data_IF_099126966811
#
_entry.id   IF_099126966811
#
_cell.length_a   1.000
_cell.length_b   1.000
_cell.length_c   1.000
_cell.angle_alpha   90.00
_cell.angle_beta   90.00
_cell.angle_gamma   90.00
#
_symmetry.space_group_name_H-M   'P 1'
#
loop_
_entity.id
_entity.type
_entity.pdbx_description
1 polymer ?
#
# COMPACT_ATOMS: atom_id res chain seq x y z
N UNK A 1 -2.56 52.49 -43.56
CA UNK A 1 -3.90 52.01 -42.80
C UNK A 1 -3.36 50.53 -42.78
N UNK A 2 -2.56 50.45 -41.68
CA UNK A 2 -2.06 48.78 -41.27
C UNK A 2 -3.10 48.24 -40.10
N UNK A 3 -4.28 46.91 -40.78
CA UNK A 3 -4.84 46.45 -39.91
C UNK A 3 -4.00 45.88 -38.73
N UNK A 4 -3.88 45.71 -37.49
CA UNK A 4 -3.13 44.94 -37.04
C UNK A 4 -4.47 43.51 -36.16
N UNK A 5 -4.30 42.65 -36.99
CA UNK A 5 -5.10 41.40 -36.28
C UNK A 5 -4.94 41.00 -35.07
N UNK A 6 -4.92 40.95 -33.92
CA UNK A 6 -5.02 40.20 -32.47
C UNK A 6 -5.93 38.90 -32.42
N UNK A 7 -5.05 38.09 -32.76
CA UNK A 7 -5.28 36.72 -32.08
C UNK A 7 -5.50 36.40 -30.80
N UNK A 8 -6.37 36.04 -30.25
CA UNK A 8 -6.83 36.56 -29.28
C UNK A 8 -6.52 35.01 -28.82
N UNK A 9 -5.54 34.02 -28.24
CA UNK A 9 -5.75 32.73 -27.47
C UNK A 9 -6.45 32.82 -26.93
N UNK A 10 -7.65 31.80 -27.09
CA UNK A 10 -8.52 31.23 -25.67
C UNK A 10 -7.76 30.31 -25.02
N UNK A 11 -7.40 30.79 -24.15
CA UNK A 11 -6.81 30.16 -22.78
C UNK A 11 -7.96 29.08 -22.17
N UNK A 12 -8.03 27.68 -22.48
CA UNK A 12 -8.84 26.95 -21.74
C UNK A 12 -8.19 27.03 -20.36
N UNK A 13 -9.36 27.37 -19.77
CA UNK A 13 -9.44 27.52 -18.14
C UNK A 13 -9.71 26.14 -17.84
N UNK A 14 -8.69 24.86 -17.79
CA UNK A 14 -8.71 23.92 -17.15
C UNK A 14 -9.43 23.54 -16.06
N UNK A 15 -10.85 23.29 -16.03
CA UNK A 15 -11.44 23.15 -14.42
C UNK A 15 -10.84 22.43 -13.73
N UNK A 16 -10.10 23.28 -12.19
CA UNK A 16 -9.70 22.70 -11.40
C UNK A 16 -10.24 21.63 -10.92
N UNK A 17 -9.61 20.00 -10.57
CA UNK A 17 -10.47 19.45 -9.85
C UNK A 17 -9.86 19.31 -8.48
N UNK A 18 -10.76 18.41 -7.82
CA UNK A 18 -10.72 18.15 -6.27
C UNK A 18 -9.48 17.62 -5.82
N UNK A 19 -8.77 17.44 -4.56
CA UNK A 19 -7.87 16.34 -4.46
C UNK A 19 -8.14 15.22 -4.62
N UNK A 20 -9.63 15.05 -4.02
CA UNK A 20 -10.36 13.31 -4.56
C UNK A 20 -10.14 12.81 -5.34
N UNK A 21 -10.74 13.59 -6.48
CA UNK A 21 -10.79 13.54 -8.04
C UNK A 21 -9.47 13.43 -9.09
N UNK A 22 -8.61 13.53 -8.32
CA UNK A 22 -7.50 13.96 -8.77
C UNK A 22 -6.61 12.69 -8.23
N UNK A 23 -7.23 12.12 -6.95
CA UNK A 23 -6.47 10.68 -6.43
C UNK A 23 -7.57 9.74 -6.50
N UNK A 24 -8.33 9.79 -6.99
CA UNK A 24 -9.48 8.59 -7.98
C UNK A 24 -9.04 8.69 -9.32
N UNK A 25 -8.56 9.26 -9.90
CA UNK A 25 -8.42 9.37 -11.22
C UNK A 25 -6.74 8.73 -11.14
N UNK A 26 -5.94 8.87 -10.31
CA UNK A 26 -4.71 8.27 -10.36
C UNK A 26 -4.36 6.62 -10.34
N UNK A 27 -5.46 6.39 -9.14
CA UNK A 27 -5.43 5.34 -8.72
C UNK A 27 -6.29 4.28 -9.56
N UNK A 28 -7.28 4.89 -10.14
CA UNK A 28 -7.96 4.26 -11.54
C UNK A 28 -6.80 3.84 -12.75
N UNK A 29 -6.33 5.08 -12.97
CA UNK A 29 -4.66 5.31 -14.16
C UNK A 29 -4.39 3.78 -13.69
N UNK A 30 -3.63 3.33 -12.56
CA UNK A 30 -2.71 2.32 -11.97
C UNK A 30 -3.32 0.96 -12.32
N UNK A 31 -4.62 1.28 -11.38
CA UNK A 31 -5.42 -0.57 -11.40
C UNK A 31 -5.89 -0.55 -12.19
N UNK A 32 -6.36 -0.08 -13.85
CA UNK A 32 -7.13 -0.75 -14.89
C UNK A 32 -6.44 -1.16 -15.47
N UNK A 33 -5.47 -0.96 -16.07
CA UNK A 33 -4.58 -1.79 -17.24
C UNK A 33 -4.25 -3.22 -16.29
N UNK A 34 -3.90 -3.22 -15.04
CA UNK A 34 -3.37 -4.55 -14.63
C UNK A 34 -5.12 -5.36 -14.46
N UNK A 35 -6.20 -4.83 -13.86
CA UNK A 35 -7.38 -5.21 -13.62
C UNK A 35 -8.03 -5.72 -14.62
N UNK A 36 -8.35 -4.80 -16.04
CA UNK A 36 -8.50 -5.32 -16.98
C UNK A 36 -8.46 -5.92 -18.03
N UNK A 37 -6.85 -6.38 -17.68
CA UNK A 37 -6.38 -7.74 -18.53
C UNK A 37 -6.38 -9.25 -17.50
N UNK A 38 -6.36 -9.06 -16.32
CA UNK A 38 -5.79 -10.28 -15.75
C UNK A 38 -7.82 -11.01 -15.55
N UNK A 39 -8.50 -10.03 -15.37
CA UNK A 39 -9.92 -10.04 -15.19
C UNK A 39 -10.28 -11.48 -16.74
N UNK A 40 -9.55 -11.16 -17.70
CA UNK A 40 -9.71 -11.93 -18.96
C UNK A 40 -8.75 -12.84 -18.67
N UNK A 41 -7.60 -13.29 -18.25
CA UNK A 41 -6.62 -13.61 -17.97
C UNK A 41 -5.49 -13.40 -18.81
N UNK A 42 -5.31 -12.38 -19.15
CA UNK A 42 -4.30 -11.61 -20.36
C UNK A 42 -3.52 -10.61 -19.80
N UNK A 43 -3.23 -10.51 -18.20
CA UNK A 43 -2.24 -10.25 -17.81
C UNK A 43 -0.63 -10.17 -18.48
N UNK A 44 -0.32 -11.79 -18.19
CA UNK A 44 0.52 -12.58 -18.59
C UNK A 44 0.99 -11.97 -19.82
N UNK A 45 -0.17 -12.10 -20.97
CA UNK A 45 0.23 -11.71 -22.05
C UNK A 45 0.24 -10.09 -22.60
N UNK A 46 0.10 -9.26 -21.73
CA UNK A 46 -0.15 -8.06 -21.73
C UNK A 46 0.98 -6.90 -21.20
N UNK A 47 1.39 -7.70 -19.78
CA UNK A 47 1.88 -7.02 -19.18
C UNK A 47 3.64 -7.43 -19.52
N UNK A 48 4.26 -6.82 -20.17
CA UNK A 48 5.76 -6.86 -20.59
C UNK A 48 6.41 -6.80 -19.36
N UNK A 49 7.54 -8.01 -18.45
CA UNK A 49 7.88 -8.08 -17.23
C UNK A 49 9.31 -7.25 -17.53
N UNK A 50 9.76 -6.21 -16.49
CA UNK A 50 11.07 -5.21 -16.75
C UNK A 50 11.49 -5.72 -15.28
N UNK A 51 12.66 -6.19 -15.20
CA UNK A 51 13.64 -6.40 -13.99
C UNK A 51 14.85 -5.55 -13.92
N UNK A 52 15.41 -5.77 -12.26
CA UNK A 52 16.66 -4.82 -11.97
C UNK A 52 17.87 -5.00 -12.89
N UNK A 53 18.80 -4.29 -13.36
CA UNK A 53 19.65 -4.47 -14.26
C UNK A 53 20.54 -5.82 -13.59
N UNK A 54 20.70 -5.92 -12.15
CA UNK A 54 21.07 -6.64 -10.89
C UNK A 54 20.47 -7.99 -10.67
N UNK A 55 19.53 -8.19 -11.35
CA UNK A 55 18.00 -9.37 -10.75
C UNK A 55 19.21 -10.39 -10.72
N UNK A 56 18.77 -11.27 -9.09
CA UNK A 56 19.01 -12.38 -8.88
C UNK A 56 18.84 -13.76 -9.30
N UNK A 57 18.00 -13.88 -10.56
CA UNK A 57 18.16 -14.79 -11.12
C UNK A 57 16.58 -16.02 -10.77
N UNK A 58 16.00 -15.56 -9.97
CA UNK A 58 15.12 -15.64 -9.29
C UNK A 58 13.98 -15.59 -10.78
N UNK A 59 12.46 -16.66 -11.04
CA UNK A 59 12.00 -16.70 -11.58
C UNK A 59 10.91 -15.29 -12.07
N UNK A 60 11.16 -14.69 -13.49
CA UNK A 60 10.28 -13.49 -13.27
C UNK A 60 8.99 -13.53 -13.31
N UNK A 61 8.52 -14.87 -13.32
CA UNK A 61 6.46 -15.07 -13.08
C UNK A 61 6.30 -14.15 -11.26
N UNK A 62 7.47 -13.59 -10.93
CA UNK A 62 7.11 -13.32 -9.36
C UNK A 62 6.64 -11.96 -9.87
N UNK A 63 6.85 -11.05 -10.87
CA UNK A 63 6.75 -9.82 -10.85
C UNK A 63 5.15 -9.67 -11.32
N UNK A 64 4.18 -10.65 -11.54
CA UNK A 64 2.65 -10.48 -11.57
C UNK A 64 2.10 -10.71 -10.52
N UNK A 65 2.44 -11.64 -9.29
CA UNK A 65 2.03 -12.00 -8.13
C UNK A 65 2.45 -10.35 -7.68
N UNK A 66 3.94 -9.80 -7.14
CA UNK A 66 3.59 -8.53 -6.60
C UNK A 66 3.03 -7.25 -7.11
N UNK A 67 2.96 -7.32 -8.54
CA UNK A 67 1.99 -6.30 -9.15
C UNK A 67 0.67 -6.59 -8.79
N UNK A 68 -0.15 -7.67 -8.67
CA UNK A 68 -1.49 -7.76 -8.22
C UNK A 68 -1.62 -7.42 -6.91
N UNK A 69 -0.74 -8.62 -5.96
CA UNK A 69 -1.17 -8.64 -4.35
C UNK A 69 -1.23 -6.85 -4.10
N UNK A 70 -0.01 -6.31 -4.43
CA UNK A 70 0.32 -4.97 -3.86
C UNK A 70 -0.99 -3.99 -4.24
N UNK A 71 -1.01 -4.06 -5.30
CA UNK A 71 -2.44 -3.11 -5.94
C UNK A 71 -3.49 -3.22 -5.18
N UNK A 72 -3.90 -4.50 -4.96
CA UNK A 72 -4.81 -5.00 -4.41
C UNK A 72 -4.94 -4.07 -2.85
N UNK A 73 -3.83 -5.18 -2.08
CA UNK A 73 -4.11 -4.19 -1.06
C UNK A 73 -4.24 -2.68 -0.46
N UNK A 74 -3.51 -1.49 -1.66
CA UNK A 74 -3.52 -0.47 -1.65
C UNK A 74 -5.33 0.39 -2.00
N UNK A 75 -5.65 -0.49 -2.54
CA UNK A 75 -7.05 0.18 -3.38
C UNK A 75 -8.20 -0.32 -2.53
N UNK A 76 -7.81 -1.97 -1.74
CA UNK A 76 -8.78 -2.21 -1.09
C UNK A 76 -9.98 -1.66 -0.29
N UNK A 77 -9.49 -0.73 0.17
CA UNK A 77 -10.30 0.08 0.81
C UNK A 77 -11.65 1.41 0.23
N UNK A 78 -10.75 1.75 -0.65
CA UNK A 78 -11.44 2.13 -1.90
C UNK A 78 -12.80 1.75 -2.38
N UNK A 79 -12.52 0.06 -2.73
CA UNK A 79 -13.32 -0.45 -3.10
C UNK A 79 -14.25 -1.18 -1.91
N UNK A 80 -14.08 -1.32 -0.95
CA UNK A 80 -14.93 -1.26 0.25
C UNK A 80 -16.04 -0.59 0.11
N UNK A 81 -16.31 0.70 -0.30
CA UNK A 81 -17.08 1.54 -0.48
C UNK A 81 -18.61 0.96 -0.84
N UNK A 82 -19.71 1.38 -0.47
CA UNK A 82 -21.19 1.31 -0.99
C UNK A 82 -21.13 1.80 -2.30
N UNK A 83 -21.87 0.89 -3.38
CA UNK A 83 -22.18 1.90 -4.91
C UNK A 83 -22.86 3.27 -4.83
N UNK A 84 -22.62 4.05 -5.87
CA UNK A 84 -23.14 5.25 -5.91
C UNK A 84 -22.94 4.93 -7.58
N UNK A 85 -23.76 6.10 -7.77
CA UNK A 85 -24.22 6.66 -9.38
C UNK A 85 -22.87 7.55 -9.53
N UNK A 86 -21.72 8.04 -8.90
CA UNK A 86 -20.89 8.83 -9.56
C UNK A 86 -20.10 8.83 -10.42
N UNK A 87 -19.20 9.56 -11.12
CA UNK A 87 -18.41 9.17 -11.78
C UNK A 87 -17.47 7.94 -10.87
N UNK A 88 -16.77 8.50 -9.93
CA UNK A 88 -15.79 7.62 -9.14
C UNK A 88 -16.54 6.39 -8.43
N UNK A 89 -17.99 6.56 -8.41
CA UNK A 89 -18.93 5.42 -7.85
C UNK A 89 -18.95 3.99 -9.18
N UNK A 90 -19.04 4.67 -10.32
CA UNK A 90 -18.45 3.80 -11.63
C UNK A 90 -17.27 3.28 -11.75
N UNK A 91 -16.09 4.42 -11.92
CA UNK A 91 -15.03 3.36 -11.79
C UNK A 91 -14.52 2.48 -10.93
N UNK A 92 -15.22 2.38 -8.93
CA UNK A 92 -14.80 1.78 -8.05
C UNK A 92 -15.74 0.60 -8.61
N UNK A 93 -16.64 0.19 -8.86
CA UNK A 93 -17.80 -0.95 -9.76
C UNK A 93 -17.15 -1.48 -10.48
N UNK A 94 -16.50 -0.54 -11.54
CA UNK A 94 -15.69 -1.43 -12.57
C UNK A 94 -14.58 -2.17 -11.99
N UNK A 95 -13.66 -1.45 -11.10
CA UNK A 95 -12.57 -2.00 -10.75
C UNK A 95 -12.82 -3.17 -9.49
N UNK A 96 -14.06 -3.09 -8.86
CA UNK A 96 -14.36 -4.45 -8.12
C UNK A 96 -14.82 -5.56 -8.95
N UNK A 97 -15.40 -5.63 -10.34
CA UNK A 97 -15.70 -6.07 -10.98
C UNK A 97 -15.02 -7.12 -11.81
N UNK A 98 -13.66 -6.69 -12.09
CA UNK A 98 -12.61 -6.68 -12.80
C UNK A 98 -11.70 -7.66 -11.31
N UNK A 99 -11.43 -7.05 -10.47
CA UNK A 99 -11.10 -7.66 -9.20
C UNK A 99 -11.06 -9.18 -9.19
N UNK A 100 -12.81 -9.21 -8.43
CA UNK A 100 -13.34 -10.47 -8.35
C UNK A 100 -12.94 -11.57 -9.58
N UNK A 101 -12.82 -11.27 -10.83
CA UNK A 101 -12.45 -12.51 -11.85
C UNK A 101 -10.96 -12.22 -11.56
N UNK A 102 -10.32 -11.63 -11.43
CA UNK A 102 -8.96 -11.20 -11.73
C UNK A 102 -8.47 -12.73 -10.00
N UNK A 103 -9.18 -12.22 -9.14
CA UNK A 103 -8.84 -13.14 -8.26
C UNK A 103 -9.04 -14.84 -8.53
N UNK A 104 -10.09 -14.79 -9.12
CA UNK A 104 -10.62 -16.25 -9.53
C UNK A 104 -8.95 -16.56 -10.61
N UNK A 105 -9.26 -15.64 -11.49
CA UNK A 105 -7.50 -16.18 -12.03
C UNK A 105 -6.45 -16.41 -11.70
N UNK A 106 -6.22 -15.72 -10.76
CA UNK A 106 -5.11 -15.53 -9.90
C UNK A 106 -4.53 -16.61 -8.84
N UNK A 107 -5.44 -17.98 -8.90
CA UNK A 107 -5.31 -18.74 -7.77
C UNK A 107 -6.33 -20.26 -9.13
N UNK A 108 -6.74 -19.98 -9.90
CA UNK A 108 -7.02 -21.29 -10.85
C UNK A 108 -5.65 -21.87 -11.59
N UNK A 109 -5.62 -23.03 -11.57
CA UNK A 109 -3.87 -23.80 -12.23
C UNK A 109 -4.47 -23.72 -13.69
N UNK A 110 -5.79 -23.55 -14.34
CA UNK A 110 -5.93 -23.75 -15.48
C UNK A 110 -5.95 -22.20 -15.88
N UNK A 111 -5.86 -21.29 -15.79
CA UNK A 111 -5.83 -19.90 -16.02
C UNK A 111 -4.43 -19.28 -16.66
N UNK A 112 -4.96 -19.12 -17.55
CA UNK A 112 -3.15 -18.33 -18.38
C UNK A 112 -2.30 -17.45 -17.01
N UNK A 113 -3.29 -16.95 -16.37
CA UNK A 113 -2.79 -15.56 -15.51
C UNK A 113 -2.43 -16.22 -13.82
N UNK A 114 -2.52 -17.94 -13.71
CA UNK A 114 -2.00 -17.83 -12.50
C UNK A 114 -0.94 -17.85 -12.14
N UNK A 115 -0.90 -16.83 -10.68
CA UNK A 115 0.18 -16.49 -9.91
C UNK A 115 1.16 -17.64 -9.57
N UNK A 116 1.91 -16.96 -9.57
CA UNK A 116 3.48 -17.90 -9.01
C UNK A 116 3.73 -18.33 -7.55
N UNK A 117 2.86 -19.45 -7.28
CA UNK A 117 2.52 -19.21 -5.77
C UNK A 117 3.96 -20.84 -4.79
N UNK A 118 4.70 -20.74 -6.01
CA UNK A 118 5.32 -21.96 -5.25
C UNK A 118 6.66 -22.11 -6.24
N UNK A 119 7.67 -22.54 -5.67
CA UNK A 119 9.12 -22.83 -6.30
C UNK A 119 9.91 -21.51 -5.35
N UNK A 120 9.50 -20.52 -5.27
CA UNK A 120 10.28 -19.48 -4.91
C UNK A 120 10.05 -19.06 -3.33
N UNK A 121 10.51 -17.58 -2.83
CA UNK A 121 10.55 -17.47 -1.63
C UNK A 121 9.61 -16.61 -1.26
N UNK A 122 9.73 -15.40 -2.67
CA UNK A 122 9.11 -14.13 -3.00
C UNK A 122 7.52 -14.80 -2.96
N UNK A 123 6.72 -15.74 -3.60
CA UNK A 123 5.12 -15.71 -2.78
C UNK A 123 4.90 -15.71 -1.58
N UNK A 124 5.67 -15.61 -0.39
CA UNK A 124 5.35 -15.45 1.14
C UNK A 124 5.15 -13.98 0.53
N UNK A 125 5.45 -13.27 0.57
CA UNK A 125 5.96 -11.79 0.31
C UNK A 125 4.22 -11.06 -0.21
N UNK A 126 3.88 -11.55 -1.27
CA UNK A 126 3.46 -10.98 -2.31
C UNK A 126 1.57 -11.53 -1.89
N UNK A 127 1.42 -12.97 -1.19
CA UNK A 127 0.36 -13.30 -0.89
C UNK A 127 0.01 -12.72 0.70
N UNK A 128 1.04 -12.05 1.31
CA UNK A 128 0.72 -11.23 1.93
C UNK A 128 0.01 -10.27 2.11
N UNK A 129 0.12 -9.65 1.11
CA UNK A 129 -0.51 -8.15 0.58
C UNK A 129 -1.78 -8.71 -0.32
N UNK A 130 -1.97 -9.61 -0.52
CA UNK A 130 -3.54 -10.34 -1.36
C UNK A 130 -4.07 -10.58 0.24
N UNK A 131 -3.90 -11.43 1.27
CA UNK A 131 -4.73 -11.61 2.70
C UNK A 131 -4.74 -9.93 2.93
N UNK A 132 -3.93 -9.51 3.10
CA UNK A 132 -4.27 -7.92 3.36
C UNK A 132 -5.62 -7.22 2.95
N UNK A 133 -5.50 -7.19 1.53
CA UNK A 133 -6.19 -6.77 0.90
C UNK A 133 -7.80 -7.24 1.10
N UNK A 134 -8.06 -8.62 1.57
CA UNK A 134 -8.91 -9.46 2.07
C UNK A 134 -9.75 -8.65 3.01
N UNK A 135 -8.50 -9.01 4.19
CA UNK A 135 -8.76 -8.25 5.53
C UNK A 135 -9.36 -6.45 5.25
N UNK A 136 -8.60 -5.80 4.66
CA UNK A 136 -9.13 -4.33 4.17
C UNK A 136 -10.57 -3.99 3.57
N UNK A 137 -11.04 -4.98 2.89
CA UNK A 137 -12.58 -5.25 2.45
C UNK A 137 -13.37 -6.94 1.87
N UNK A 138 -13.03 -7.12 3.07
CA UNK A 138 -14.00 -8.79 2.60
C UNK A 138 -15.38 -9.34 2.40
N UNK A 139 -16.11 -8.01 2.50
CA UNK A 139 -17.53 -8.03 2.57
C UNK A 139 -17.86 -7.84 0.80
N UNK A 140 -16.45 -6.99 -0.07
CA UNK A 140 -15.92 -6.60 -0.94
C UNK A 140 -15.52 -7.62 -2.49
N UNK A 141 -14.61 -8.00 -1.59
CA UNK A 141 -13.24 -8.95 -2.28
C UNK A 141 -13.29 -10.27 -1.84
N UNK A 142 -13.81 -10.74 -0.67
CA UNK A 142 -13.86 -12.26 -0.19
C UNK A 142 -15.12 -12.78 -0.15
N UNK A 143 -15.98 -12.04 0.45
CA UNK A 143 -17.09 -12.95 0.39
C UNK A 143 -17.79 -12.86 -1.14
N UNK A 144 -17.81 -12.44 -2.05
CA UNK A 144 -18.49 -12.72 -3.46
C UNK A 144 -17.62 -13.28 -3.95
N UNK A 145 -16.62 -14.07 -3.81
CA UNK A 145 -15.52 -15.10 -4.35
C UNK A 145 -16.19 -16.83 -4.29
N UNK A 146 -16.76 -17.05 -5.12
CA UNK A 146 -16.96 -18.80 -5.49
C UNK A 146 -16.22 -19.40 -4.42
N UNK A 147 -17.14 -20.77 -3.83
CA UNK A 147 -16.53 -21.71 -3.00
C UNK A 147 -14.78 -22.31 -3.52
N UNK A 148 -14.98 -22.52 -4.60
CA UNK A 148 -14.14 -23.11 -5.22
C UNK A 148 -12.74 -22.48 -5.36
N UNK A 149 -12.95 -21.03 -5.68
CA UNK A 149 -11.79 -19.98 -5.35
C UNK A 149 -11.39 -19.60 -4.00
N UNK A 150 -12.25 -19.42 -3.11
CA UNK A 150 -11.74 -19.74 -1.87
C UNK A 150 -11.02 -20.85 -0.92
N UNK A 151 -11.69 -21.53 -1.75
CA UNK A 151 -10.81 -22.88 -0.74
C UNK A 151 -9.53 -23.32 -1.85
N UNK A 152 -8.79 -22.56 -3.20
CA UNK A 152 -8.02 -22.31 -3.60
C UNK A 152 -6.83 -21.56 -3.13
N UNK A 153 -7.57 -19.99 -2.58
CA UNK A 153 -6.62 -19.27 -1.53
C UNK A 153 -6.42 -19.87 -0.16
N UNK A 154 -7.47 -20.55 0.19
CA UNK A 154 -7.01 -21.12 1.99
C UNK A 154 -5.73 -22.05 1.60
N UNK A 155 -6.08 -22.79 0.59
CA UNK A 155 -4.86 -24.70 0.01
C UNK A 155 -3.22 -23.37 0.10
N UNK A 156 -3.18 -22.55 -1.23
CA UNK A 156 -2.12 -21.97 -1.48
C UNK A 156 -1.69 -21.15 0.15
N UNK A 157 -2.27 -20.37 0.25
CA UNK A 157 -1.91 -19.78 1.82
C UNK A 157 -1.13 -20.82 3.27
N UNK A 158 -1.75 -21.76 2.65
CA UNK A 158 -1.75 -22.79 3.74
C UNK A 158 -0.08 -23.87 3.01
N UNK A 159 -0.20 -23.78 2.10
CA UNK A 159 0.73 -24.41 1.48
C UNK A 159 2.42 -23.14 1.45
N UNK A 160 1.94 -22.27 1.42
CA UNK A 160 3.25 -20.99 1.75
C UNK A 160 3.70 -21.49 3.31
N UNK A 161 3.59 -21.93 4.07
CA UNK A 161 4.27 -22.51 5.20
C UNK A 161 4.91 -23.31 4.97
N UNK A 162 5.34 -23.61 4.04
CA UNK A 162 6.73 -24.60 3.59
C UNK A 162 8.02 -23.45 3.19
N UNK A 163 7.95 -22.36 3.55
CA UNK A 163 8.84 -21.08 3.55
C UNK A 163 9.25 -20.60 4.70
N UNK A 164 10.20 -20.74 5.14
CA UNK A 164 10.83 -20.11 6.42
C UNK A 164 11.50 -18.76 6.72
N UNK A 165 10.35 -18.12 7.10
CA UNK A 165 10.95 -16.40 6.73
C UNK A 165 11.82 -16.10 7.23
N UNK A 166 12.75 -15.65 6.73
CA UNK A 166 14.51 -15.21 7.27
C UNK A 166 13.85 -14.21 8.53
N UNK A 167 14.62 -14.12 9.97
CA UNK A 167 14.17 -13.26 10.61
C UNK A 167 14.39 -11.61 10.65
N UNK A 168 13.67 -11.23 10.14
CA UNK A 168 13.44 -9.81 9.15
C UNK A 168 11.83 -9.38 9.37
N UNK A 169 11.33 -8.54 8.82
CA UNK A 169 10.26 -8.08 7.88
C UNK A 169 9.16 -9.67 7.91
N UNK A 170 9.85 -10.24 7.68
CA UNK A 170 9.06 -11.63 6.52
C UNK A 170 8.09 -12.20 7.70
N UNK A 171 8.86 -12.36 8.66
CA UNK A 171 7.87 -13.04 9.63
C UNK A 171 6.49 -12.37 9.88
N UNK A 172 6.36 -10.74 9.65
CA UNK A 172 4.90 -10.38 9.43
C UNK A 172 3.95 -10.59 7.98
N UNK A 173 5.02 -11.05 7.17
CA UNK A 173 4.14 -11.71 5.92
C UNK A 173 3.54 -12.73 6.12
N UNK A 174 4.20 -13.99 6.79
CA UNK A 174 3.74 -15.14 7.52
C UNK A 174 2.25 -14.53 8.27
N UNK A 175 2.47 -13.42 9.06
CA UNK A 175 1.52 -13.83 10.13
C UNK A 175 0.22 -12.94 9.53
N UNK A 176 0.91 -11.97 8.53
CA UNK A 176 -0.41 -11.75 7.76
C UNK A 176 -1.72 -12.57 7.07
N UNK A 177 -0.61 -13.60 6.54
CA UNK A 177 -1.12 -14.62 5.48
C UNK A 177 -1.86 -15.32 7.07
N UNK A 178 -1.37 -15.79 7.70
CA UNK A 178 -2.35 -16.77 9.00
C UNK A 178 -3.70 -15.78 9.67
N UNK A 179 -3.02 -14.53 9.83
CA UNK A 179 -4.33 -13.44 10.19
C UNK A 179 -5.40 -13.74 9.43
N UNK A 180 -5.34 -13.59 8.40
CA UNK A 180 -6.05 -13.46 7.29
C UNK A 180 -7.47 -15.22 7.06
N UNK A 181 -6.00 -16.23 7.30
CA UNK A 181 -6.80 -17.57 7.69
C UNK A 181 -7.88 -17.87 9.15
N UNK A 182 -6.94 -17.06 9.61
CA UNK A 182 -8.26 -16.88 11.36
C UNK A 182 -9.91 -16.14 10.65
N UNK A 183 -9.06 -15.09 9.86
CA UNK A 183 -10.23 -14.54 9.25
C UNK A 183 -11.65 -14.57 8.78
N UNK A 184 -10.94 -15.73 7.88
CA UNK A 184 -11.55 -17.06 6.95
C UNK A 184 -12.14 -18.10 7.71
N UNK A 185 -12.48 -18.08 8.60
CA UNK A 185 -12.66 -19.39 9.71
C UNK A 185 -11.53 -20.76 9.14
N UNK A 186 -10.77 -20.53 8.51
CA UNK A 186 -10.12 -21.91 8.17
C UNK A 186 -8.82 -21.83 9.26
N UNK A 187 -8.14 -22.80 8.81
CA UNK A 187 -7.11 -23.52 9.88
C UNK A 187 -5.65 -22.45 9.93
N UNK A 188 -5.50 -22.19 10.80
CA UNK A 188 -4.31 -20.99 10.42
C UNK A 188 -3.54 -21.31 11.63
N UNK A 189 -2.00 -20.85 11.59
CA UNK A 189 -0.97 -20.99 12.55
C UNK A 189 -0.30 -20.28 13.69
N UNK A 190 -1.18 -20.20 14.59
CA UNK A 190 -0.96 -18.92 15.90
C UNK A 190 0.55 -19.02 16.46
N UNK A 191 1.81 -20.30 16.34
CA UNK A 191 2.91 -20.00 16.41
C UNK A 191 3.59 -19.09 15.62
N UNK A 192 3.05 -19.26 14.24
CA UNK A 192 3.95 -17.78 12.99
C UNK A 192 3.06 -16.81 13.50
N UNK A 193 1.60 -16.35 13.96
CA UNK A 193 1.28 -15.18 14.33
C UNK A 193 2.61 -14.29 15.41
N UNK A 194 2.56 -15.23 16.60
CA UNK A 194 2.69 -15.22 18.06
C UNK A 194 4.31 -14.89 17.95
N UNK A 195 5.38 -15.27 17.08
CA UNK A 195 6.37 -15.36 16.69
C UNK A 195 7.05 -14.06 16.13
N UNK A 196 6.26 -13.67 14.97
CA UNK A 196 5.78 -12.33 14.55
C UNK A 196 5.64 -11.17 15.34
N UNK A 197 4.80 -11.39 16.42
CA UNK A 197 4.38 -10.36 17.16
C UNK A 197 5.40 -9.98 18.12
N UNK A 198 6.21 -11.16 19.13
CA UNK A 198 7.00 -10.71 19.64
C UNK A 198 8.34 -10.26 19.18
N UNK A 199 8.49 -10.64 17.91
CA UNK A 199 9.90 -10.02 17.26
C UNK A 199 9.98 -8.88 16.85
N UNK A 200 8.46 -8.37 16.50
CA UNK A 200 8.12 -7.08 16.31
C UNK A 200 8.80 -6.09 17.64
N UNK A 201 7.70 -6.47 18.74
CA UNK A 201 8.28 -5.74 19.49
C UNK A 201 9.93 -6.07 20.46
N UNK A 202 10.69 -6.85 20.09
CA UNK A 202 11.94 -7.06 20.42
C UNK A 202 13.08 -5.72 20.01
N UNK A 203 12.24 -5.75 18.51
CA UNK A 203 12.94 -4.71 17.62
C UNK A 203 12.47 -3.50 17.41
N UNK A 204 11.53 -2.91 18.28
CA UNK A 204 11.36 -1.50 18.48
C UNK A 204 12.77 -0.94 19.09
N UNK A 205 13.08 0.01 18.44
CA UNK A 205 14.53 1.00 18.68
C UNK A 205 14.43 2.69 18.99
N UNK A 206 12.89 2.68 19.28
CA UNK A 206 12.92 4.09 20.39
C UNK A 206 12.02 5.21 18.60
N UNK A 207 11.17 5.83 19.18
CA UNK A 207 10.98 7.20 18.32
C UNK A 207 10.01 6.55 17.42
N UNK A 208 9.65 5.64 17.64
CA UNK A 208 8.62 5.28 16.01
C UNK A 208 9.35 4.88 15.41
N UNK A 209 10.51 4.20 15.20
CA UNK A 209 10.96 3.42 14.55
C UNK A 209 11.64 1.81 14.99
N UNK A 210 11.31 0.78 14.06
CA UNK A 210 11.87 -0.76 14.37
C UNK A 210 12.88 -1.16 13.45
N UNK A 211 13.15 -2.29 14.11
CA UNK A 211 14.80 -2.35 13.34
C UNK A 211 14.08 -3.70 12.45
N UNK A 212 14.68 -3.80 11.69
CA UNK A 212 14.71 -4.80 10.41
C UNK A 212 15.38 -6.43 10.39
N UNK A 213 15.10 -6.99 11.64
CA UNK A 213 15.56 -7.79 11.96
C UNK A 213 16.67 -7.09 13.30
N UNK A 214 17.70 -8.25 13.46
CA UNK A 214 18.86 -7.70 14.70
C UNK A 214 19.92 -6.85 14.27
N UNK A 215 19.91 -6.29 13.05
CA UNK A 215 20.55 -5.28 12.58
C UNK A 215 20.18 -4.20 12.16
N UNK A 216 19.87 -2.99 13.25
CA UNK A 216 18.92 -1.80 12.25
C UNK A 216 19.44 -1.09 11.39
N UNK A 217 18.26 -1.36 10.05
CA UNK A 217 19.04 0.06 8.77
C UNK A 217 17.64 0.71 8.76
N UNK A 218 18.31 2.09 8.75
CA UNK A 218 17.89 2.95 8.25
C UNK A 218 17.10 3.18 6.54
N UNK A 219 15.85 2.86 6.80
CA UNK A 219 15.15 2.69 5.57
C UNK A 219 13.45 2.57 5.73
N UNK A 220 12.86 2.65 4.57
CA UNK A 220 11.62 2.63 4.13
C UNK A 220 10.84 1.61 4.52
N UNK A 221 11.48 0.76 5.21
CA UNK A 221 10.61 -0.83 5.11
C UNK A 221 9.80 -0.88 6.77
N UNK A 222 9.93 0.31 7.36
CA UNK A 222 9.01 0.78 8.44
C UNK A 222 7.91 1.39 7.90
N UNK A 223 7.78 1.39 6.71
CA UNK A 223 6.32 2.63 6.04
C UNK A 223 6.15 0.85 4.94
N UNK A 224 6.81 0.54 4.14
CA UNK A 224 6.34 -0.85 3.56
C UNK A 224 5.52 -1.86 3.90
N UNK A 225 6.28 -2.47 5.39
CA UNK A 225 5.83 -3.80 6.01
C UNK A 225 5.80 -3.66 7.50
N UNK A 226 6.54 -3.05 8.16
CA UNK A 226 6.67 -3.53 9.93
C UNK A 226 5.82 -2.59 10.51
N UNK A 227 5.82 -1.24 10.31
CA UNK A 227 4.60 -0.69 10.77
C UNK A 227 2.90 -1.07 10.63
N UNK A 228 2.34 -0.75 8.87
CA UNK A 228 1.39 -1.09 8.40
C UNK A 228 0.72 -2.58 9.10
N UNK A 229 1.07 -3.73 8.84
CA UNK A 229 1.31 -5.30 8.73
C UNK A 229 1.58 -5.62 10.57
N UNK A 230 2.13 -4.93 11.44
CA UNK A 230 2.10 -4.94 12.84
C UNK A 230 0.81 -4.51 13.56
N UNK A 231 0.19 -3.73 13.06
CA UNK A 231 -0.92 -2.98 13.42
C UNK A 231 -1.85 -3.32 12.97
N UNK A 232 -2.22 -3.86 11.42
CA UNK A 232 -2.99 -5.11 11.17
C UNK A 232 -3.60 -6.25 11.50
N UNK A 233 -2.25 -7.22 12.20
CA UNK A 233 -1.96 -8.40 12.19
C UNK A 233 -2.83 -8.38 13.94
N UNK A 234 -2.18 -6.98 15.01
CA UNK A 234 -2.23 -6.87 16.05
C UNK A 234 -3.95 -6.70 16.24
N UNK A 235 -4.50 -6.18 15.36
CA UNK A 235 -6.02 -5.57 15.07
C UNK A 235 -7.09 -7.06 14.70
N UNK A 236 -6.94 -7.85 14.04
CA UNK A 236 -7.49 -9.13 13.96
C UNK A 236 -7.66 -9.92 14.67
N UNK A 237 -6.22 -9.62 15.37
CA UNK A 237 -6.05 -11.28 16.55
C UNK A 237 -6.97 -10.23 17.71
N UNK A 238 -6.80 -9.53 17.97
CA UNK A 238 -7.65 -8.62 19.03
C UNK A 238 -9.26 -8.86 19.11
N UNK A 239 -9.79 -8.61 17.75
CA UNK A 239 -11.34 -8.72 16.77
C UNK A 239 -11.64 -9.80 17.21
N UNK A 240 -10.74 -11.20 16.82
CA UNK A 240 -11.11 -12.41 17.29
C UNK A 240 -10.49 -13.39 18.81
N UNK A 241 -10.67 -12.57 19.40
CA UNK A 241 -10.68 -12.64 20.63
C UNK A 241 -9.28 -13.96 20.94
N UNK A 242 -8.26 -14.29 19.90
CA UNK A 242 -7.58 -15.16 20.20
C UNK A 242 -6.64 -14.88 20.75
N UNK A 243 -6.36 -15.55 22.25
CA UNK A 243 -5.28 -15.61 22.86
C UNK A 243 -3.87 -16.37 22.28
N UNK A 244 -3.12 -14.86 22.12
CA UNK A 244 -1.02 -15.33 21.66
C UNK A 244 -0.76 -15.98 23.12
N UNK A 245 0.11 -17.19 22.58
CA UNK A 245 0.55 -17.99 23.85
C UNK A 245 1.21 -16.60 24.81
N UNK A 246 1.19 -17.23 25.97
CA UNK A 246 1.76 -15.79 27.27
C UNK A 246 1.32 -14.81 27.68
N UNK A 247 0.24 -14.47 26.85
CA UNK A 247 -0.42 -13.01 27.00
C UNK A 247 -2.37 -13.30 27.27
N UNK A 248 -2.21 -12.18 28.35
CA UNK A 248 -3.49 -11.58 28.70
C UNK A 248 -4.35 -11.05 27.30
N UNK A 249 -5.70 -10.88 26.74
CA UNK A 249 -6.40 -10.12 25.86
C UNK A 249 -6.05 -8.71 26.51
N UNK A 250 -5.97 -8.22 27.69
CA UNK A 250 -5.43 -6.82 27.85
C UNK A 250 -4.37 -6.70 27.61
N UNK A 251 -3.05 -7.54 27.61
CA UNK A 251 -1.58 -7.06 27.35
C UNK A 251 -1.67 -7.44 26.41
N UNK A 252 -2.35 -7.97 25.06
CA UNK A 252 -2.52 -7.79 23.66
C UNK A 252 -3.45 -6.50 23.06
N UNK A 253 -4.05 -6.22 23.89
CA UNK A 253 -4.80 -4.64 23.85
C UNK A 253 -3.82 -3.82 23.77
N UNK A 254 -3.13 -3.71 24.59
CA UNK A 254 -2.06 -2.58 24.90
C UNK A 254 -0.87 -2.66 24.11
N UNK A 255 -0.21 -3.65 23.38
CA UNK A 255 0.80 -4.00 22.46
C UNK A 255 -0.17 -3.48 21.00
N UNK A 256 -1.45 -3.79 20.79
CA UNK A 256 -1.51 -3.45 19.97
C UNK A 256 -2.30 -1.47 19.91
N UNK A 257 -2.12 -0.77 20.91
CA UNK A 257 -2.30 0.54 21.28
C UNK A 257 -0.77 1.25 21.08
N UNK A 258 -0.24 0.23 21.63
CA UNK A 258 1.32 0.75 21.44
C UNK A 258 2.22 0.98 19.92
N UNK A 259 1.50 -0.13 19.12
CA UNK A 259 2.10 -0.42 18.01
C UNK A 259 1.39 0.56 16.99
N UNK A 260 -0.03 1.18 17.56
CA UNK A 260 -0.71 2.57 16.62
C UNK A 260 -0.01 3.94 17.06
N UNK A 261 0.46 3.74 18.51
CA UNK A 261 1.13 5.03 18.97
C UNK A 261 2.56 5.29 18.16
N UNK A 262 3.09 3.71 17.61
CA UNK A 262 4.76 3.97 17.50
C UNK A 262 4.27 4.24 15.98
N UNK A 263 2.92 4.12 15.24
CA UNK A 263 3.24 4.47 13.83
C UNK A 263 2.57 5.77 13.70
N UNK A 264 1.26 6.48 14.60
CA UNK A 264 1.16 7.61 14.90
C UNK A 264 2.96 8.83 14.88
N UNK A 265 3.87 8.10 15.79
CA UNK A 265 5.17 8.76 16.01
C UNK A 265 5.63 8.84 14.52
N UNK A 266 5.73 7.97 13.84
CA UNK A 266 6.69 7.65 12.45
C UNK A 266 6.09 8.36 11.39
N UNK A 267 4.38 8.31 11.18
CA UNK A 267 3.49 9.11 10.59
C UNK A 267 3.79 10.68 10.53
N UNK A 268 4.11 11.33 11.71
CA UNK A 268 4.95 12.79 12.37
C UNK A 268 5.90 12.83 11.70
N UNK A 269 6.91 11.94 11.41
CA UNK A 269 8.35 12.23 11.13
C UNK A 269 8.22 11.97 9.61
N UNK A 270 7.41 10.76 9.39
CA UNK A 270 6.82 10.94 7.54
C UNK A 270 6.54 12.08 7.15
N UNK A 271 5.87 12.91 7.40
CA UNK A 271 4.77 14.09 7.03
C UNK A 271 6.18 15.12 7.13
N UNK A 272 7.00 15.30 8.12
CA UNK A 272 8.03 16.19 8.45
C UNK A 272 9.16 16.10 7.32
N UNK A 273 9.15 14.18 6.25
CA UNK A 273 10.19 14.59 6.02
C UNK A 273 9.94 15.42 4.19
N UNK A 274 8.44 15.59 4.16
CA UNK A 274 7.93 15.99 3.10
C UNK A 274 8.67 17.65 2.84
N UNK A 275 9.73 18.10 2.32
CA UNK A 275 9.98 19.33 1.87
C UNK A 275 9.42 20.30 1.08
N UNK A 276 9.63 21.19 1.34
CA UNK A 276 8.28 22.72 1.22
C UNK A 276 8.11 22.76 -0.27
N UNK A 277 9.05 21.94 -1.02
CA UNK A 277 8.63 21.88 -2.53
C UNK A 277 7.74 20.31 -3.09
N UNK A 278 7.54 19.76 -2.22
CA UNK A 278 6.56 18.32 -1.97
C UNK A 278 7.90 17.29 -2.84
N UNK A 279 9.04 17.69 -2.22
CA UNK A 279 9.96 16.06 -2.38
C UNK A 279 10.23 15.41 -0.79
N UNK A 280 10.60 14.59 -0.97
CA UNK A 280 11.12 13.89 0.25
C UNK A 280 12.22 12.76 0.11
N UNK A 281 13.03 12.74 1.22
CA UNK A 281 14.62 12.14 1.43
C UNK A 281 14.45 10.59 0.89
N UNK A 282 15.36 10.74 -0.40
CA UNK A 282 15.61 9.29 -1.42
C UNK A 282 16.87 8.62 -1.07
N UNK A 283 16.40 8.08 0.04
CA UNK A 283 17.69 6.71 1.19
C UNK A 283 16.89 5.46 0.98
N UNK A 284 18.16 4.39 1.73
CA UNK A 284 18.23 3.00 1.80
C UNK A 284 17.46 2.30 0.33
N UNK A 285 17.29 1.21 0.88
CA UNK A 285 16.76 -0.07 -0.60
C UNK A 285 15.13 0.26 -0.20
N UNK A 286 15.07 -0.15 -2.01
CA UNK A 286 13.62 -0.16 -2.37
C UNK A 286 13.03 1.26 -2.83
N UNK A 287 13.94 2.15 -3.32
CA UNK A 287 13.59 3.36 -2.94
C UNK A 287 12.26 3.48 -4.41
N UNK A 288 12.41 2.88 -5.12
CA UNK A 288 11.65 2.54 -6.92
C UNK A 288 10.16 2.39 -6.02
N UNK A 289 9.63 2.14 -5.07
CA UNK A 289 8.57 1.72 -3.93
C UNK A 289 7.82 3.06 -3.92
N UNK A 290 8.03 4.26 -4.28
CA UNK A 290 7.43 5.95 -4.68
C UNK A 290 6.70 5.91 -3.47
N UNK A 291 5.50 5.99 -3.93
CA UNK A 291 4.73 6.74 -2.56
C UNK A 291 4.46 5.25 -1.46
N UNK A 292 4.45 3.80 -1.68
CA UNK A 292 4.69 3.59 -0.93
C UNK A 292 5.20 3.82 0.75
N UNK A 293 6.19 4.63 0.32
CA UNK A 293 7.11 5.33 1.44
C UNK A 293 5.89 5.97 2.86
N UNK A 294 4.29 6.36 2.01
CA UNK A 294 3.06 6.89 2.32
C UNK A 294 2.49 6.43 3.01
N UNK A 295 2.34 4.72 3.27
CA UNK A 295 1.57 3.44 3.78
C UNK A 295 1.30 3.84 5.18
N UNK A 296 2.01 3.94 6.40
CA UNK A 296 1.42 4.42 7.57
C UNK A 296 1.00 5.79 7.74
N UNK A 297 1.28 6.48 7.09
CA UNK A 297 0.68 7.93 6.89
C UNK A 297 -0.52 8.23 6.57
N UNK A 298 -1.25 7.29 4.91
CA UNK A 298 -2.21 6.75 4.74
C UNK A 298 -2.72 6.14 5.62
N UNK A 299 -2.40 4.97 6.18
CA UNK A 299 -3.33 4.04 6.69
C UNK A 299 -3.77 4.70 7.86
N UNK A 300 -3.24 5.65 8.96
CA UNK A 300 -3.46 6.87 9.88
C UNK A 300 -4.69 7.67 9.81
N UNK A 301 -4.49 7.87 8.10
CA UNK A 301 -5.97 8.78 7.98
C UNK A 301 -6.98 7.76 7.62
N UNK A 302 -6.62 6.37 7.00
CA UNK A 302 -7.95 5.82 6.22
C UNK A 302 -9.00 5.05 7.78
N UNK A 303 -7.92 5.28 8.97
CA UNK A 303 -8.55 4.44 10.30
C UNK A 303 -8.62 5.69 11.22
N UNK A 304 -9.00 7.28 11.34
CA UNK A 304 -8.77 8.14 11.81
C UNK A 304 -7.90 8.08 13.10
N UNK A 305 -7.00 7.84 12.80
CA UNK A 305 -5.48 7.41 13.63
C UNK A 305 -4.83 8.85 13.44
N UNK A 306 -4.94 9.57 13.10
CA UNK A 306 -3.85 10.79 12.72
C UNK A 306 -3.69 11.68 14.03
N UNK A 307 -2.82 11.51 14.86
CA UNK A 307 -2.34 12.64 15.78
C UNK A 307 -3.34 13.83 15.87
N UNK A 308 -2.93 14.58 16.76
CA UNK A 308 -3.86 15.97 16.87
C UNK A 308 -3.08 16.93 16.17
N UNK A 309 -1.55 16.69 16.69
CA UNK A 309 -0.28 17.51 15.80
C UNK A 309 -0.92 17.31 14.21
N UNK A 310 -1.47 16.85 13.38
CA UNK A 310 -1.36 16.38 11.67
C UNK A 310 -2.58 16.66 11.68
N UNK A 311 -3.08 17.71 11.35
CA UNK A 311 -4.51 18.08 10.59
C UNK A 311 -4.97 17.35 9.63
N UNK A 312 -5.90 16.74 8.82
CA UNK A 312 -6.34 16.20 7.92
C UNK A 312 -6.04 16.75 6.68
N UNK A 313 -6.54 17.66 6.77
CA UNK A 313 -6.30 18.71 5.73
C UNK A 313 -4.34 18.91 5.00
N UNK A 314 -4.04 19.07 6.15
CA UNK A 314 -2.50 19.74 6.10
C UNK A 314 -2.03 18.32 5.75
N UNK A 315 -2.30 16.71 5.92
CA UNK A 315 -1.96 15.16 5.56
C UNK A 315 -2.57 15.54 3.78
N UNK A 316 -3.66 15.72 3.62
CA UNK A 316 -4.06 15.33 2.23
C UNK A 316 -3.42 16.34 1.64
N UNK A 317 -3.15 17.76 1.60
CA UNK A 317 -2.09 18.41 0.69
C UNK A 317 -1.30 17.85 0.44
N UNK A 318 -0.32 17.96 1.76
CA UNK A 318 0.87 17.15 1.93
C UNK A 318 1.39 16.22 0.65
N UNK A 319 0.88 14.84 0.62
CA UNK A 319 0.39 13.83 0.24
C UNK A 319 0.12 14.23 -1.37
N UNK A 320 -0.67 14.97 -1.72
CA UNK A 320 -1.64 15.30 -3.09
C UNK A 320 -0.16 16.42 -3.68
N UNK A 321 0.32 16.96 -3.18
CA UNK A 321 1.63 17.58 -3.62
C UNK A 321 2.79 16.56 -4.13
N UNK A 322 2.75 16.05 -2.99
CA UNK A 322 4.05 14.75 -3.62
C UNK A 322 3.69 13.89 -4.47
N UNK A 323 2.12 13.52 -4.39
CA UNK A 323 2.12 12.61 -5.98
C UNK A 323 2.11 13.17 -6.97
N UNK A 324 1.24 14.33 -7.23
CA UNK A 324 1.46 15.47 -8.64
C UNK A 324 2.58 15.34 -9.14
N UNK A 325 3.04 15.95 -7.90
CA UNK A 325 5.12 16.20 -8.08
C UNK A 325 5.98 14.58 -8.89
N UNK A 326 5.79 13.72 -8.05
CA UNK A 326 6.32 12.36 -8.53
C UNK A 326 5.50 11.76 -10.33
N UNK A 327 4.43 12.01 -10.22
CA UNK A 327 3.55 11.76 -11.37
C UNK A 327 3.58 12.48 -12.44
N UNK A 328 4.60 14.24 -12.37
CA UNK A 328 4.63 14.61 -13.70
C UNK A 328 5.39 14.27 -14.22
N UNK A 329 6.72 13.76 -14.03
CA UNK A 329 7.91 13.14 -14.56
C UNK A 329 7.25 12.42 -15.59
N UNK A 330 7.76 12.28 -16.83
CA UNK A 330 7.51 11.37 -17.63
C UNK A 330 8.39 10.16 -17.58
N UNK A 331 7.93 8.69 -18.39
CA UNK A 331 8.22 7.53 -17.79
C UNK A 331 7.75 6.63 -16.81
N UNK A 332 7.13 7.10 -15.98
CA UNK A 332 6.26 6.55 -14.68
C UNK A 332 5.42 5.26 -15.38
N UNK A 333 4.71 5.72 -16.85
CA UNK A 333 3.85 4.22 -17.35
C UNK A 333 4.27 3.82 -18.35
N UNK A 334 4.56 2.63 -18.68
CA UNK A 334 5.00 2.32 -20.31
C UNK A 334 3.60 2.60 -20.94
N UNK A 335 4.00 2.58 -22.91
CA UNK A 335 2.93 2.33 -23.76
C UNK A 335 1.84 1.89 -23.45
N UNK A 336 1.27 1.00 -22.87
CA UNK A 336 0.16 0.14 -22.32
C UNK A 336 -0.42 0.54 -20.76
N UNK A 337 -0.19 1.42 -20.30
CA UNK A 337 -0.63 2.15 -19.56
C UNK A 337 -0.14 1.50 -17.75
N UNK A 338 0.96 0.34 -18.19
CA UNK A 338 1.57 -0.39 -16.87
C UNK A 338 2.92 0.46 -16.10
N UNK A 339 3.04 0.48 -14.81
CA UNK A 339 4.07 1.21 -14.04
C UNK A 339 5.63 0.62 -14.80
N UNK A 340 6.12 1.42 -14.90
CA UNK A 340 7.99 1.28 -15.44
C UNK A 340 8.58 1.27 -13.73
N UNK A 341 10.00 0.62 -13.83
CA UNK A 341 11.01 0.58 -12.86
C UNK A 341 11.51 2.01 -12.60
N UNK A 342 11.52 2.77 -11.61
CA UNK A 342 11.94 3.50 -11.21
C UNK A 342 11.65 4.21 -10.25
N UNK A 343 12.19 5.24 -9.13
CA UNK A 343 11.37 6.55 -8.51
C UNK A 343 10.28 7.28 -9.16
N UNK A 344 11.27 7.82 -9.55
CA UNK A 344 9.89 9.16 -10.85
C UNK A 344 10.52 9.27 -11.87
N UNK A 345 9.68 8.27 -12.67
CA UNK A 345 9.67 8.49 -14.53
C UNK A 345 10.54 6.97 -14.11
N UNK A 346 11.10 6.69 -15.72
CA UNK A 346 12.03 6.02 -15.88
C UNK A 346 13.36 5.24 -15.35
N UNK A 347 13.88 4.90 -14.27
CA UNK A 347 15.21 5.11 -13.78
C UNK A 347 15.43 3.60 -13.65
N UNK A 348 15.94 2.42 -14.02
CA UNK A 348 16.27 1.03 -14.13
C UNK A 348 17.02 0.74 -13.00
N UNK A 349 18.57 1.52 -13.25
CA UNK A 349 19.28 1.48 -12.52
C UNK A 349 18.99 1.89 -11.22
N UNK A 350 17.82 2.71 -10.25
CA UNK A 350 17.92 2.77 -9.35
C UNK A 350 17.07 1.24 -8.49
N UNK A 351 17.16 0.70 -9.41
CA UNK A 351 15.81 -0.77 -8.74
C UNK A 351 17.21 -1.86 -7.79
N UNK A 352 16.69 -1.97 -7.17
CA UNK A 352 17.69 -3.38 -6.19
C UNK A 352 17.29 -4.39 -6.80
N UNK A 353 18.56 -5.36 -6.66
CA UNK A 353 18.34 -6.68 -7.12
C UNK A 353 17.09 -7.66 -7.37
N UNK A 354 16.58 -7.61 -6.26
CA UNK A 354 15.16 -8.46 -6.12
C UNK A 354 14.10 -7.52 -6.86
N UNK A 355 14.30 -6.34 -7.50
CA UNK A 355 13.12 -4.84 -7.20
C UNK A 355 12.73 -5.67 -9.19
N UNK A 356 11.35 -5.50 -9.29
CA UNK A 356 10.72 -5.58 -11.15
C UNK A 356 9.65 -5.02 -11.00
N UNK A 357 9.01 -4.64 -12.53
CA UNK A 357 8.36 -3.21 -12.50
C UNK A 357 6.88 -3.83 -11.92
N UNK A 358 6.66 -5.19 -11.73
CA UNK A 358 5.11 -5.25 -10.25
C UNK A 358 5.86 -4.83 -8.68
N UNK A 359 6.81 -4.48 -8.52
CA UNK A 359 7.15 -4.29 -7.19
C UNK A 359 6.78 -2.81 -6.98
N UNK A 360 6.63 -1.77 -8.20
CA UNK A 360 6.13 -0.59 -8.43
C UNK A 360 4.58 -0.32 -7.17
N UNK A 361 3.90 -1.71 -8.03
CA UNK A 361 2.22 -1.54 -7.25
C UNK A 361 2.41 -0.95 -6.21
N UNK A 362 3.14 -1.09 -5.16
CA UNK A 362 3.22 -0.97 -3.90
C UNK A 362 3.11 0.76 -3.73
N UNK A 363 3.19 1.53 -4.71
CA UNK A 363 2.90 2.70 -4.77
C UNK A 363 1.19 2.97 -4.48
N UNK A 364 0.55 2.15 -4.46
CA UNK A 364 -1.08 2.04 -4.57
C UNK A 364 -1.38 2.10 -3.06
N UNK A 365 -0.69 1.95 -2.48
CA UNK A 365 -0.34 2.02 -0.48
C UNK A 365 -1.23 3.44 -0.24
N UNK A 366 -0.60 4.54 -0.64
CA UNK A 366 -0.60 5.73 -0.79
C UNK A 366 -2.32 6.32 -0.46
N UNK A 367 -3.23 4.82 -1.19
CA UNK A 367 -4.46 4.94 -2.01
C UNK A 367 -5.42 4.70 -0.45
N UNK A 368 -5.23 4.40 0.33
CA UNK A 368 -5.81 4.43 1.69
C UNK A 368 -7.03 4.85 2.12
N UNK A 369 -6.95 6.14 1.80
CA UNK A 369 -7.37 7.11 2.31
C UNK A 369 -8.83 7.54 1.20
N UNK A 370 -8.83 6.78 0.49
CA UNK A 370 -9.73 6.37 -0.61
C UNK A 370 -10.67 6.21 -0.30
N UNK A 371 -10.96 4.94 0.76
CA UNK A 371 -11.53 3.94 1.81
C UNK A 371 -12.69 4.85 2.38
N UNK A 372 -12.30 5.87 2.77
CA UNK A 372 -13.53 7.32 3.67
C UNK A 372 -13.95 7.60 2.40
N UNK A 373 -15.58 7.85 3.42
CA UNK A 373 -16.74 8.92 2.06
C UNK A 373 -16.40 9.76 1.72
N UNK A 374 -16.33 10.72 0.84
CA UNK A 374 -16.32 11.94 0.26
C UNK A 374 -16.50 12.91 1.12
N UNK A 375 -17.84 12.92 2.40
CA UNK A 375 -18.38 13.77 2.87
C UNK A 375 -17.41 13.68 4.20
N UNK A 376 -16.42 12.75 4.71
CA UNK A 376 -15.20 12.78 5.91
C UNK A 376 -14.30 14.00 5.57
N UNK A 377 -13.97 14.22 6.76
CA UNK A 377 -13.02 15.48 7.20
C UNK A 377 -11.97 15.66 6.20
N UNK A 378 -11.43 14.70 6.23
CA UNK A 378 -9.95 14.33 5.43
C UNK A 378 -10.01 15.08 3.83
N UNK A 379 -11.38 14.95 3.60
CA UNK A 379 -11.77 15.31 1.84
C UNK A 379 -12.62 16.89 1.72
N UNK A 380 -12.86 16.71 3.25
CA UNK A 380 -13.50 17.97 3.17
C UNK A 380 -12.88 19.44 3.87
N UNK A 381 -11.83 19.30 4.56
CA UNK A 381 -11.54 20.22 5.32
C UNK A 381 -10.29 20.94 4.62
N UNK A 382 -10.13 22.20 4.51
CA UNK A 382 -9.15 23.43 4.18
C UNK A 382 -7.69 22.63 3.80
N UNK A 383 -7.48 22.72 2.67
CA UNK A 383 -5.84 22.64 2.43
C UNK A 383 -4.95 23.49 3.14
N UNK A 384 -4.24 22.57 4.24
CA UNK A 384 -2.98 23.36 5.32
C UNK A 384 -1.96 23.23 4.45
N UNK A 385 -0.79 24.07 4.65
CA UNK A 385 0.63 23.85 4.59
C UNK A 385 1.11 22.67 5.11
N UNK A 386 1.80 21.79 5.22
CA UNK A 386 2.72 20.84 6.30
C UNK A 386 3.84 21.70 6.90
N UNK A 387 4.49 20.50 7.59
CA UNK A 387 5.36 20.75 8.66
C UNK A 387 6.53 22.16 8.17
N UNK A 388 6.94 20.99 6.72
CA UNK A 388 8.53 21.62 6.73
C UNK A 388 8.06 23.14 5.95
N UNK A 389 6.69 22.77 5.03
CA UNK A 389 6.40 23.85 4.10
C UNK A 389 5.84 25.37 4.95
N UNK A 390 5.21 25.22 6.22
CA UNK A 390 5.43 26.28 7.07
C UNK A 390 6.47 26.25 8.23
N UNK A 391 7.51 25.60 8.20
CA UNK A 391 8.49 26.17 8.71
C UNK A 391 9.66 27.49 7.75
N UNK A 392 9.69 26.86 6.23
CA UNK A 392 10.27 27.25 5.49
C UNK A 392 9.43 28.27 5.24
N UNK A 393 8.41 28.84 5.16
CA UNK A 393 7.99 29.54 5.14
C UNK A 393 7.71 31.10 6.53
N UNK A 394 8.50 30.59 7.09
CA UNK A 394 8.32 31.60 8.54
C UNK A 394 7.23 31.40 9.30
N UNK A 395 6.57 30.57 9.30
CA UNK A 395 5.41 30.07 10.28
C UNK A 395 5.45 29.42 11.55
N UNK A 396 5.13 29.25 12.26
CA UNK A 396 4.74 28.89 13.25
C UNK A 396 4.30 27.42 12.98
N UNK A 397 4.71 26.53 13.40
CA UNK A 397 4.36 24.92 13.39
C UNK A 397 4.54 23.77 14.85
N UNK A 398 3.74 22.86 15.44
CA UNK A 398 4.24 22.10 16.91
C UNK A 398 5.63 21.55 17.03
N UNK A 399 6.79 21.81 17.77
CA UNK A 399 7.63 21.68 18.36
C UNK A 399 7.79 20.35 18.14
N UNK A 400 8.59 19.68 17.95
CA UNK A 400 9.36 18.17 17.83
C UNK A 400 10.23 17.69 18.89
N UNK A 401 9.89 16.44 19.18
CA UNK A 401 10.87 16.18 19.82
C UNK A 401 11.12 14.38 20.61
N UNK A 402 11.86 13.62 20.67
CA UNK A 402 11.78 12.40 20.51
C UNK A 402 10.98 12.04 21.78
N UNK A 403 9.34 10.80 21.57
CA UNK A 403 8.65 10.03 22.18
C UNK A 403 9.23 8.80 22.89
N UNK A 404 8.91 8.85 24.12
CA UNK A 404 9.35 7.33 25.05
C UNK A 404 7.88 7.12 24.91
N UNK A 405 7.62 5.43 25.34
CA UNK A 405 6.96 4.45 25.25
C UNK A 405 6.86 3.59 26.05
#
# INVERSE_FOLDING_TARGET
MLSTVTYAKKVKVEKEISDREYWTQMAYKIAAPVLSNMSKGELKKNMQVEISPTWDGRSKDVTYMECFGRLMSGIAPWLSLPDDDTEEGKMRRQLREWALKSYAHAVNPDSPDYLLWRNEGQPLVDAAYIASSFLRAKKQLWEPLDEVTKQRYIKEFQLLRRIDPPYTNWLLFSAMIESFLMEADAQYDLFRIHTAVRKAEEWYVGDGWYSDGETFAFDYYNSYVIQPMFVQVMQTVNDHKVILHDRSLEMQKKTEDLAKKRMQRFGMILERFISPEASFPVFGRSMTYRLGVFQPLSMLCWKDMLPKELPEGQVRNALTCVMKRLFAVDGNFNEKGFLQLGFAGHQTGLADWYSNNGSMYITSEVFLPLGLPASHSFWTAKPQDWTSKKAWSGHEFPKDHAIHY
#
